data_IF_566173243329
#
_entry.id   IF_566173243329
#
_cell.length_a   1.000
_cell.length_b   1.000
_cell.length_c   1.000
_cell.angle_alpha   90.00
_cell.angle_beta   90.00
_cell.angle_gamma   90.00
#
_symmetry.space_group_name_H-M   'P 1'
#
loop_
_entity.id
_entity.type
_entity.pdbx_description
1 polymer ?
#
# COMPACT_ATOMS: atom_id res chain seq x y z
N UNK A 1 -1.07 -10.95 19.59
CA UNK A 1 -1.37 -10.45 18.29
C UNK A 1 -0.25 -11.01 17.35
N UNK A 2 -0.80 -11.03 15.58
CA UNK A 2 -0.56 -11.76 14.80
C UNK A 2 0.39 -10.71 13.75
N UNK A 3 1.78 -10.20 13.76
CA UNK A 3 2.56 -9.58 12.38
C UNK A 3 2.63 -10.65 11.48
N UNK A 4 2.52 -9.82 10.06
CA UNK A 4 3.18 -10.58 8.85
C UNK A 4 4.85 -10.64 9.27
N UNK A 5 4.72 -11.87 8.33
CA UNK A 5 6.29 -12.15 8.29
C UNK A 5 7.01 -11.44 6.88
N UNK A 6 8.26 -11.81 6.70
CA UNK A 6 8.85 -11.58 5.45
C UNK A 6 8.17 -12.77 4.38
N UNK A 7 8.15 -13.89 4.58
CA UNK A 7 7.48 -14.72 4.06
C UNK A 7 6.13 -14.93 2.94
N UNK A 8 5.19 -14.10 4.36
CA UNK A 8 3.71 -13.88 3.68
C UNK A 8 3.93 -12.68 2.67
N UNK A 9 4.75 -11.32 2.57
CA UNK A 9 4.89 -10.20 2.01
C UNK A 9 5.38 -10.59 0.59
N UNK A 10 6.66 -11.31 0.89
CA UNK A 10 6.78 -11.84 -0.56
C UNK A 10 6.05 -12.53 -1.00
N UNK A 11 5.66 -13.82 -0.28
CA UNK A 11 4.01 -14.62 -1.33
C UNK A 11 3.57 -14.09 -1.87
N UNK A 12 3.15 -12.68 -1.08
CA UNK A 12 1.95 -12.21 -2.22
C UNK A 12 2.03 -11.44 -3.15
N UNK A 13 3.52 -10.88 -3.24
CA UNK A 13 3.83 -9.80 -3.70
C UNK A 13 4.36 -10.60 -5.31
N UNK A 14 4.53 -11.85 -5.56
CA UNK A 14 4.98 -12.92 -6.26
C UNK A 14 3.54 -13.35 -7.37
N UNK A 15 2.19 -13.45 -6.11
CA UNK A 15 1.40 -14.12 -6.36
C UNK A 15 0.40 -13.13 -6.65
N UNK A 16 0.23 -11.83 -6.71
CA UNK A 16 -0.74 -11.07 -6.96
C UNK A 16 -1.75 -10.89 -7.55
N UNK A 17 -1.34 -11.24 -8.69
CA UNK A 17 -2.01 -11.88 -10.01
C UNK A 17 -3.06 -12.80 -10.04
N UNK A 18 -2.12 -13.84 -9.34
CA UNK A 18 -2.94 -15.27 -8.73
C UNK A 18 -3.94 -15.11 -7.91
N UNK A 19 -3.81 -14.41 -7.07
CA UNK A 19 -4.64 -13.68 -5.86
C UNK A 19 -6.19 -12.49 -6.65
N UNK A 20 -5.77 -11.55 -7.30
CA UNK A 20 -7.04 -11.21 -8.20
C UNK A 20 -7.37 -12.15 -8.86
N UNK A 21 -7.11 -13.07 -9.46
CA UNK A 21 -7.65 -13.86 -10.53
C UNK A 21 -8.65 -14.76 -9.67
N UNK A 22 -8.27 -15.07 -8.16
CA UNK A 22 -9.21 -15.84 -7.71
C UNK A 22 -10.31 -15.19 -6.89
N UNK A 23 -9.89 -13.77 -6.43
CA UNK A 23 -11.20 -13.24 -6.51
C UNK A 23 -11.80 -12.33 -7.31
N UNK A 24 -11.52 -12.45 -8.39
CA UNK A 24 -12.18 -12.12 -9.92
C UNK A 24 -13.35 -13.53 -10.07
N UNK A 25 -12.71 -14.98 -9.73
CA UNK A 25 -13.38 -16.10 -9.76
C UNK A 25 -14.23 -16.11 -8.84
N UNK A 26 -14.21 -15.68 -7.22
CA UNK A 26 -14.98 -15.73 -6.22
C UNK A 26 -16.04 -14.61 -6.22
N UNK A 27 -15.93 -13.70 -6.61
CA UNK A 27 -16.87 -12.12 -6.26
C UNK A 27 -16.90 -11.63 -7.48
N UNK A 28 -16.96 -11.97 -9.05
CA UNK A 28 -16.91 -11.33 -10.18
C UNK A 28 -16.28 -9.81 -10.23
N UNK A 29 -15.54 -9.60 -9.29
CA UNK A 29 -15.11 -8.21 -8.60
C UNK A 29 -13.37 -8.32 -8.60
N UNK A 30 -13.01 -7.34 -9.78
CA UNK A 30 -11.27 -7.00 -9.45
C UNK A 30 -11.03 -6.53 -8.11
N UNK A 31 -9.82 -6.32 -7.29
CA UNK A 31 -9.19 -5.65 -6.51
C UNK A 31 -9.88 -3.79 -6.40
N UNK A 32 -9.72 -3.51 -7.41
CA UNK A 32 -9.77 -2.19 -7.67
C UNK A 32 -11.72 -1.92 -7.34
N UNK A 33 -12.16 -2.58 -8.00
CA UNK A 33 -13.62 -2.92 -7.80
C UNK A 33 -14.35 -2.99 -6.62
N UNK A 34 -13.80 -4.51 -6.15
CA UNK A 34 -14.30 -4.70 -4.56
C UNK A 34 -14.10 -3.01 -3.97
N UNK A 35 -12.49 -2.90 -3.57
CA UNK A 35 -12.41 -1.66 -2.81
C UNK A 35 -13.68 -0.24 -3.00
N UNK A 36 -13.68 -0.08 -4.38
CA UNK A 36 -14.43 1.27 -4.58
C UNK A 36 -16.51 0.91 -3.86
N UNK A 37 -16.40 -0.30 -4.31
CA UNK A 37 -17.80 -0.84 -3.74
C UNK A 37 -17.75 -0.92 -2.05
N UNK A 38 -16.70 -1.28 -1.30
CA UNK A 38 -16.32 -1.09 -0.02
C UNK A 38 -16.32 0.38 0.31
N UNK A 39 -15.68 1.26 -0.05
CA UNK A 39 -15.85 2.75 0.12
C UNK A 39 -17.33 3.49 -0.30
N UNK A 40 -18.41 2.93 -0.49
CA UNK A 40 -19.50 3.74 -1.25
C UNK A 40 -19.04 4.08 -2.41
N UNK A 41 -17.78 4.28 -3.34
CA UNK A 41 -17.65 4.98 -4.36
C UNK A 41 -18.22 4.63 -5.58
N UNK A 42 -18.10 5.23 -6.67
CA UNK A 42 -18.27 5.20 -8.13
C UNK A 42 -16.69 5.10 -8.57
N UNK A 43 -16.83 4.12 -9.42
CA UNK A 43 -14.80 4.12 -10.40
C UNK A 43 -14.95 5.70 -11.00
N UNK A 44 -15.31 6.45 -11.71
CA UNK A 44 -15.39 7.02 -12.17
C UNK A 44 -14.98 8.46 -11.63
N UNK A 45 -15.55 8.35 -10.11
CA UNK A 45 -15.03 9.43 -9.35
C UNK A 45 -13.64 9.36 -8.56
N UNK A 46 -13.27 8.14 -8.79
CA UNK A 46 -11.64 8.31 -7.91
C UNK A 46 -10.41 7.98 -9.11
N UNK A 47 -9.51 8.93 -9.01
CA UNK A 47 -8.54 8.93 -10.02
C UNK A 47 -7.53 8.37 -9.48
N UNK A 48 -6.82 7.07 -9.60
CA UNK A 48 -5.40 6.58 -9.15
C UNK A 48 -4.52 6.74 -9.87
N UNK A 49 -4.66 6.98 -11.23
CA UNK A 49 -3.39 7.22 -11.75
C UNK A 49 -2.83 8.22 -11.16
N UNK A 50 -1.81 8.55 -11.51
CA UNK A 50 -1.04 9.33 -11.26
C UNK A 50 -1.30 10.50 -9.48
N UNK A 51 -1.81 9.20 -8.81
CA UNK A 51 -1.72 9.42 -7.37
C UNK A 51 -0.19 9.43 -6.78
N UNK A 52 0.40 9.78 -6.73
CA UNK A 52 1.71 10.31 -5.82
C UNK A 52 1.76 9.40 -4.09
N UNK A 53 2.02 8.30 -4.36
CA UNK A 53 2.42 7.80 -2.80
C UNK A 53 3.35 6.84 -2.60
N UNK A 54 3.60 7.32 -1.43
CA UNK A 54 5.03 7.16 -0.52
C UNK A 54 4.90 5.61 0.99
N UNK A 55 5.32 4.26 0.37
CA UNK A 55 5.36 3.64 2.25
C UNK A 55 6.78 3.62 2.10
N UNK A 56 6.40 4.27 3.54
CA UNK A 56 7.83 4.33 4.48
C UNK A 56 7.95 3.59 5.47
N UNK A 57 8.84 2.99 5.73
CA UNK A 57 9.30 1.65 7.13
C UNK A 57 9.50 2.37 7.98
N UNK A 58 9.18 1.50 9.09
CA UNK A 58 8.27 2.07 10.30
C UNK A 58 9.65 1.23 10.94
N UNK A 59 10.17 2.29 11.80
CA UNK A 59 11.17 1.73 12.75
C UNK A 59 10.47 1.17 14.84
N UNK A 60 9.39 1.74 15.20
CA UNK A 60 8.84 1.92 15.62
C UNK A 60 7.91 -0.12 16.18
N UNK A 61 8.41 -0.37 17.64
CA UNK A 61 8.24 -1.69 18.00
C UNK A 61 8.79 -2.78 17.63
N UNK A 62 8.74 -3.42 17.24
CA UNK A 62 9.56 -4.62 16.56
C UNK A 62 10.05 -4.66 15.08
N UNK A 63 9.82 -3.76 14.94
CA UNK A 63 10.94 -2.85 13.60
C UNK A 63 10.16 -3.54 12.33
N UNK A 64 11.24 -2.86 11.34
CA UNK A 64 11.08 -3.32 10.03
C UNK A 64 10.34 -5.10 9.45
N UNK A 65 9.34 -5.26 8.73
CA UNK A 65 9.45 -6.63 8.53
C UNK A 65 9.95 -6.16 7.30
N UNK A 66 10.82 -7.49 6.16
CA UNK A 66 11.98 -7.10 5.37
C UNK A 66 10.73 -7.48 4.59
N UNK A 67 10.68 -6.27 3.24
CA UNK A 67 9.57 -6.51 1.71
C UNK A 67 8.30 -6.25 2.06
N UNK A 68 8.00 -5.72 3.04
CA UNK A 68 6.33 -5.47 3.60
C UNK A 68 6.49 -4.00 2.89
N UNK A 69 7.29 -3.00 2.95
CA UNK A 69 6.95 -1.63 2.08
C UNK A 69 6.87 -1.82 0.36
N UNK A 70 7.87 -3.01 -0.19
CA UNK A 70 7.36 -3.30 -1.59
C UNK A 70 6.28 -3.84 -2.06
N UNK A 71 6.58 -5.30 -1.13
CA UNK A 71 4.78 -5.55 -0.95
C UNK A 71 3.31 -4.43 -1.12
N UNK A 72 3.38 -3.26 -0.60
CA UNK A 72 2.43 -2.42 -0.10
C UNK A 72 2.71 -1.65 -1.71
N UNK A 73 3.92 -1.35 -2.12
CA UNK A 73 4.41 -0.38 -3.52
C UNK A 73 3.72 -1.37 -4.54
N UNK A 74 3.65 -2.71 -4.13
CA UNK A 74 3.48 -3.68 -5.75
C UNK A 74 1.92 -3.80 -5.40
N UNK A 75 1.14 -3.73 -4.41
CA UNK A 75 -0.28 -3.69 -4.70
C UNK A 75 -0.75 -1.97 -4.74
N UNK A 76 0.14 -0.93 -4.43
CA UNK A 76 -0.62 0.89 -4.81
C UNK A 76 -0.14 0.42 -6.69
N UNK A 77 0.89 -0.13 -6.92
CA UNK A 77 1.24 0.01 -8.63
C UNK A 77 0.19 -1.02 -9.37
N UNK A 78 -0.03 -2.11 -8.79
CA UNK A 78 -1.34 -2.80 -9.04
C UNK A 78 -2.95 -2.38 -9.42
N UNK A 79 -2.88 -1.47 -8.66
CA UNK A 79 -4.35 -0.18 -8.62
C UNK A 79 -4.20 0.56 -9.24
N UNK A 80 -2.81 1.18 -10.08
CA UNK A 80 -2.69 2.33 -10.74
C UNK A 80 -1.93 3.47 -10.00
N UNK A 81 -1.42 3.35 -9.03
CA UNK A 81 -1.20 4.69 -8.54
C UNK A 81 0.57 4.96 -8.75
N UNK A 82 0.89 6.03 -8.84
CA UNK A 82 2.56 5.98 -8.79
C UNK A 82 2.75 5.92 -7.24
N UNK A 83 3.72 4.86 -7.37
CA UNK A 83 4.02 4.46 -5.66
C UNK A 83 5.83 4.28 -5.62
N UNK A 84 6.33 4.26 -4.65
CA UNK A 84 7.61 4.26 -4.03
C UNK A 84 7.85 3.61 -2.75
N UNK A 85 8.82 2.77 -2.10
CA UNK A 85 9.06 2.71 -1.41
C UNK A 85 10.16 4.00 -0.58
N UNK A 86 9.91 4.50 0.42
CA UNK A 86 10.87 5.58 1.32
C UNK A 86 12.41 4.67 1.40
N UNK A 87 13.45 5.00 1.27
CA UNK A 87 14.85 4.46 1.05
C UNK A 87 14.97 4.77 2.66
N UNK A 88 14.77 5.66 3.11
CA UNK A 88 15.32 6.00 5.14
C UNK A 88 13.74 5.50 5.63
N UNK A 89 13.64 5.52 6.71
CA UNK A 89 12.52 5.17 7.61
C UNK A 89 11.93 6.35 8.66
N UNK A 90 10.78 5.96 9.12
CA UNK A 90 10.04 6.57 10.67
C UNK A 90 10.19 8.38 10.21
N UNK A 91 10.13 9.01 11.01
CA UNK A 91 10.48 11.17 10.75
C UNK A 91 11.27 11.24 9.31
N UNK A 92 12.48 10.69 9.31
CA UNK A 92 13.23 11.07 7.86
C UNK A 92 12.69 10.18 6.84
N UNK A 93 11.87 8.84 6.84
CA UNK A 93 11.27 8.61 5.57
C UNK A 93 10.36 9.17 5.36
N UNK A 94 9.26 9.93 6.13
CA UNK A 94 8.13 10.98 5.98
C UNK A 94 8.53 12.29 5.34
N UNK A 95 9.41 12.66 5.72
CA UNK A 95 10.03 14.20 5.22
C UNK A 95 10.55 13.66 4.05
N UNK A 96 11.70 12.79 3.98
CA UNK A 96 11.55 12.81 2.15
C UNK A 96 10.76 12.22 1.43
N UNK A 97 9.90 11.67 1.47
CA UNK A 97 8.46 11.48 1.00
C UNK A 97 7.95 12.45 0.52
N UNK A 98 7.30 13.47 1.36
CA UNK A 98 6.36 14.64 1.53
C UNK A 98 7.86 15.21 0.60
N UNK A 99 8.73 15.64 0.64
CA UNK A 99 9.43 16.83 0.04
C UNK A 99 9.56 16.13 -1.64
N UNK A 100 9.19 14.69 -1.96
CA UNK A 100 9.53 14.01 -3.32
C UNK A 100 8.22 14.25 -3.79
N UNK A 101 7.03 14.66 -2.95
CA UNK A 101 6.16 15.02 -3.69
C UNK A 101 5.07 13.83 -3.70
N UNK A 102 5.05 12.73 -2.56
CA UNK A 102 3.79 11.87 -2.11
C UNK A 102 2.73 13.15 -1.45
N UNK A 103 1.78 12.90 -1.81
CA UNK A 103 0.09 13.20 -1.75
C UNK A 103 -0.24 12.26 -0.56
N UNK A 104 -0.02 10.75 -0.83
CA UNK A 104 -0.48 9.79 0.69
C UNK A 104 0.75 9.15 1.25
N UNK A 105 0.54 8.99 2.46
CA UNK A 105 1.64 8.06 2.70
C UNK A 105 1.31 6.56 3.48
N UNK A 106 1.60 5.21 3.19
CA UNK A 106 1.51 4.70 3.81
C UNK A 106 2.32 4.21 5.18
N UNK A 107 2.03 3.86 6.31
CA UNK A 107 2.45 3.90 7.39
C UNK A 107 2.33 2.80 8.33
N UNK A 108 3.19 1.48 8.92
CA UNK A 108 2.76 0.87 9.54
C UNK A 108 3.59 0.69 10.94
N UNK A 109 2.90 0.66 12.08
CA UNK A 109 3.54 0.06 13.02
C UNK A 109 2.82 -1.09 13.71
N UNK A 110 3.50 -1.68 14.60
CA UNK A 110 2.89 -3.52 15.13
C UNK A 110 1.24 -3.12 15.78
N UNK A 111 0.90 -1.96 15.47
CA UNK A 111 -0.80 -1.57 15.97
C UNK A 111 -1.59 -1.08 14.77
N UNK A 112 -0.75 -0.36 14.68
CA UNK A 112 -1.95 0.88 13.29
C UNK A 112 -1.09 0.01 11.51
N UNK A 113 -1.63 -0.18 11.02
CA UNK A 113 -1.50 0.41 9.26
C UNK A 113 -2.22 1.56 9.02
N UNK A 114 -1.66 2.59 8.73
CA UNK A 114 -2.42 3.85 7.82
C UNK A 114 -2.37 4.42 7.16
N UNK A 115 -2.86 4.64 5.88
CA UNK A 115 -3.14 5.94 4.51
C UNK A 115 -3.11 7.14 5.61
N UNK A 116 -2.48 7.95 5.03
CA UNK A 116 -2.36 9.69 5.39
C UNK A 116 -2.00 10.08 4.31
N UNK A 117 -3.58 11.05 4.02
CA UNK A 117 -3.34 12.02 3.09
C UNK A 117 -2.80 13.49 3.68
N UNK A 118 -1.83 13.67 2.85
CA UNK A 118 -0.83 15.04 3.44
C UNK A 118 -1.54 15.93 2.41
N UNK A 119 -2.36 15.87 1.31
CA UNK A 119 -2.96 16.90 0.19
C UNK A 119 -4.08 17.57 0.92
N UNK A 120 -4.46 18.88 0.87
CA UNK A 120 -5.29 19.62 1.15
C UNK A 120 -6.24 19.65 0.08
#
# INVERSE_FOLDING_TARGET
MTRLTEADVTTLTRELGKFEARLLEATGLDLRSLALRAAGMEDCCVQLRGARIAAVPMTAGDGVITGFTDCVVAVLLHLGCDAWASTQPDVRGIQAAVAAGAGVLFLADDHRFIALNVTR
#
